data_IF_736831035085
#
_entry.id   IF_736831035085
#
_cell.length_a   1.000
_cell.length_b   1.000
_cell.length_c   1.000
_cell.angle_alpha   90.00
_cell.angle_beta   90.00
_cell.angle_gamma   90.00
#
_symmetry.space_group_name_H-M   'P 1'
#
loop_
_entity.id
_entity.type
_entity.pdbx_description
1 polymer ?
#
# COMPACT_ATOMS: atom_id res chain seq x y z
N UNK A 1 17.53 19.20 -13.30
CA UNK A 1 17.21 18.71 -11.68
C UNK A 1 18.61 18.80 -10.76
N UNK A 2 19.01 19.64 -9.80
CA UNK A 2 19.56 19.16 -8.89
C UNK A 2 19.94 17.90 -7.85
N UNK A 3 20.82 17.31 -7.63
CA UNK A 3 21.31 16.28 -6.95
C UNK A 3 20.23 16.27 -5.49
N UNK A 4 20.13 17.68 -5.62
CA UNK A 4 19.25 18.17 -3.64
C UNK A 4 18.08 17.63 -3.44
N UNK A 5 17.26 18.18 -4.76
CA UNK A 5 16.28 18.50 -5.40
C UNK A 5 15.48 16.68 -5.42
N UNK A 6 16.25 15.31 -6.45
CA UNK A 6 16.30 14.38 -6.01
C UNK A 6 16.19 13.73 -5.42
N UNK A 7 16.90 13.99 -3.91
CA UNK A 7 16.99 13.34 -2.65
C UNK A 7 15.97 14.08 -1.92
N UNK A 8 15.63 14.92 -2.12
CA UNK A 8 14.18 15.71 -1.20
C UNK A 8 13.33 14.82 -1.58
N UNK A 9 12.67 14.98 -2.85
CA UNK A 9 11.47 14.28 -3.71
C UNK A 9 11.47 12.61 -3.49
N UNK A 10 13.37 12.16 -3.26
CA UNK A 10 12.66 10.68 -3.21
C UNK A 10 12.70 10.41 -1.40
N UNK A 11 13.39 11.16 -0.78
CA UNK A 11 13.15 11.43 1.05
C UNK A 11 11.72 11.30 0.89
N UNK A 12 11.10 12.44 0.48
CA UNK A 12 9.32 12.96 1.05
C UNK A 12 8.00 11.39 0.04
N UNK A 13 8.49 10.81 -1.05
CA UNK A 13 8.26 9.87 -1.42
C UNK A 13 8.01 8.40 -0.33
N UNK A 14 9.35 8.01 -0.13
CA UNK A 14 9.33 7.30 1.11
C UNK A 14 9.16 7.56 2.46
N UNK A 15 8.89 8.64 3.18
CA UNK A 15 7.93 8.87 4.37
C UNK A 15 6.70 8.99 3.96
N UNK A 16 5.81 9.32 2.89
CA UNK A 16 4.61 9.26 2.56
C UNK A 16 4.26 7.64 2.26
N UNK A 17 5.06 7.25 1.98
CA UNK A 17 4.60 5.54 1.50
C UNK A 17 4.87 4.66 3.21
N UNK A 18 6.04 5.24 3.61
CA UNK A 18 6.23 4.51 5.30
C UNK A 18 4.89 5.06 6.60
N UNK A 19 4.32 6.21 6.20
CA UNK A 19 3.06 7.03 6.62
C UNK A 19 1.60 6.03 5.75
N UNK A 20 1.22 5.14 4.52
CA UNK A 20 0.74 4.51 4.33
C UNK A 20 0.80 3.58 4.65
N UNK A 21 2.03 2.70 4.29
CA UNK A 21 2.32 1.22 5.11
C UNK A 21 1.87 1.07 6.48
N UNK A 22 2.08 1.83 7.49
CA UNK A 22 1.99 2.24 8.67
C UNK A 22 0.61 1.92 8.93
N UNK A 23 -0.17 2.78 8.39
CA UNK A 23 -1.59 2.79 8.68
C UNK A 23 -2.73 1.48 7.62
N UNK A 24 -1.48 0.91 6.90
CA UNK A 24 -2.03 -0.32 6.08
C UNK A 24 -1.92 -1.60 7.26
N UNK A 25 -0.82 -1.52 8.23
CA UNK A 25 -0.39 -2.52 9.27
C UNK A 25 -1.27 -2.06 10.69
N UNK A 26 -2.07 -0.22 11.10
CA UNK A 26 -2.70 -0.58 11.89
C UNK A 26 -4.39 -1.36 11.40
N UNK A 27 -4.86 -1.43 9.99
CA UNK A 27 -5.33 -1.92 9.44
C UNK A 27 -5.55 -3.02 9.62
N UNK A 28 -5.02 -4.30 9.34
CA UNK A 28 -4.56 -5.54 9.16
C UNK A 28 -4.41 -5.74 11.09
N UNK A 29 -4.01 -4.78 11.57
CA UNK A 29 -4.16 -5.43 13.31
C UNK A 29 -5.90 -5.43 13.79
N UNK A 30 -6.59 -4.68 12.86
CA UNK A 30 -8.04 -3.95 13.16
C UNK A 30 -8.58 -5.56 12.93
N UNK A 31 -8.40 -5.82 11.51
CA UNK A 31 -9.14 -6.92 10.46
C UNK A 31 -8.61 -8.35 11.42
N UNK A 32 -7.40 -8.77 12.09
CA UNK A 32 -7.21 -9.90 12.91
C UNK A 32 -7.23 -9.94 14.50
N UNK A 33 -7.51 -8.84 14.91
CA UNK A 33 -8.03 -8.48 16.28
C UNK A 33 -9.48 -8.72 16.27
N UNK A 34 -10.50 -8.52 15.10
CA UNK A 34 -11.80 -8.72 14.90
C UNK A 34 -12.73 -7.69 15.39
N UNK A 35 -11.55 -6.16 15.81
CA UNK A 35 -12.34 -4.95 16.00
C UNK A 35 -12.50 -3.68 14.65
N UNK A 36 -12.51 -4.94 13.78
CA UNK A 36 -13.49 -3.86 12.13
C UNK A 36 -15.00 -3.97 12.18
N UNK A 37 -15.45 -2.78 13.22
CA UNK A 37 -16.90 -2.63 12.86
C UNK A 37 -17.38 -2.43 11.39
N UNK A 38 -18.34 -2.84 11.16
CA UNK A 38 -18.93 -2.10 10.42
C UNK A 38 -18.38 -2.66 8.77
N UNK A 39 -17.24 -4.39 8.69
CA UNK A 39 -16.40 -4.30 7.30
C UNK A 39 -17.35 -4.66 6.12
N UNK A 40 -18.05 -5.22 6.44
CA UNK A 40 -19.26 -6.30 5.98
C UNK A 40 -20.25 -4.97 5.19
N UNK A 41 -20.43 -3.72 5.53
CA UNK A 41 -21.00 -2.70 4.95
C UNK A 41 -20.31 -2.06 4.16
N UNK A 42 -18.83 -1.43 4.13
CA UNK A 42 -17.99 -1.43 3.44
C UNK A 42 -17.65 -1.76 2.46
N UNK A 43 -17.40 -3.28 2.24
CA UNK A 43 -16.91 -4.53 1.11
C UNK A 43 -17.43 -3.51 0.03
N UNK A 44 -18.77 -3.20 -0.43
CA UNK A 44 -19.10 -2.89 -1.77
C UNK A 44 -17.99 -1.78 -2.16
N UNK A 45 -17.88 -0.97 -1.40
CA UNK A 45 -16.77 0.55 -2.10
C UNK A 45 -15.87 0.03 -1.87
N UNK A 46 -14.80 -1.11 -1.24
CA UNK A 46 -13.52 -1.83 -1.85
C UNK A 46 -13.86 -2.17 -2.76
N UNK A 47 -14.86 -3.14 -3.36
CA UNK A 47 -14.93 -3.68 -4.93
C UNK A 47 -15.02 -2.70 -6.44
N UNK A 48 -15.53 -1.56 -5.46
CA UNK A 48 -15.45 -0.39 -6.65
C UNK A 48 -13.72 -0.12 -6.29
N UNK A 49 -12.80 0.37 -5.73
CA UNK A 49 -11.79 0.18 -5.71
C UNK A 49 -11.01 -0.40 -6.59
N UNK A 50 -11.17 -1.91 -6.22
CA UNK A 50 -10.68 -2.56 -6.88
C UNK A 50 -11.12 -2.66 -9.00
N UNK A 51 -12.32 -2.38 -8.63
CA UNK A 51 -12.64 -2.30 -10.45
C UNK A 51 -12.18 -1.13 -11.47
N UNK A 52 -12.46 0.12 -10.75
CA UNK A 52 -11.50 1.60 -11.05
C UNK A 52 -10.40 1.00 -11.19
N UNK A 53 -9.62 0.40 -10.28
CA UNK A 53 -8.20 0.78 -10.41
C UNK A 53 -7.53 -0.55 -11.36
N UNK A 54 -8.79 -1.76 -11.58
CA UNK A 54 -8.42 -2.52 -12.60
C UNK A 54 -8.35 -1.67 -13.80
N UNK A 55 -9.34 -1.32 -14.36
CA UNK A 55 -10.05 -0.62 -15.44
C UNK A 55 -8.82 0.71 -15.66
N UNK A 56 -8.32 1.17 -14.76
CA UNK A 56 -7.76 2.27 -14.60
C UNK A 56 -5.70 1.44 -15.37
N UNK A 57 -5.58 0.62 -14.56
CA UNK A 57 -4.13 -0.52 -14.75
C UNK A 57 -4.54 -0.72 -16.08
N UNK A 58 -5.74 -1.42 -16.96
CA UNK A 58 -5.71 -1.81 -18.61
C UNK A 58 -5.71 -0.37 -19.29
N UNK A 59 -6.18 0.54 -18.89
CA UNK A 59 -5.67 1.72 -19.82
C UNK A 59 -4.03 2.23 -19.70
N UNK A 60 -3.76 2.24 -19.25
CA UNK A 60 -2.37 2.73 -18.72
C UNK A 60 -1.59 1.58 -19.20
N UNK A 61 -1.51 0.73 -18.79
CA UNK A 61 -0.67 -0.18 -19.57
C UNK A 61 -0.53 -0.45 -20.47
N UNK A 62 -1.52 -0.76 -21.71
CA UNK A 62 -1.84 -0.77 -22.79
C UNK A 62 -1.09 0.29 -23.76
N UNK A 63 -0.48 1.40 -23.33
CA UNK A 63 0.49 2.45 -23.79
C UNK A 63 2.18 1.84 -23.42
N UNK A 64 2.11 0.91 -22.97
CA UNK A 64 3.20 0.89 -22.01
C UNK A 64 3.70 -0.91 -22.83
N UNK A 65 2.79 -1.76 -22.51
CA UNK A 65 3.05 -3.44 -22.88
C UNK A 65 2.73 -3.58 -24.26
N UNK A 66 3.57 -4.37 -25.15
CA UNK A 66 3.07 -5.10 -26.22
C UNK A 66 2.39 -6.59 -26.17
N UNK A 67 2.43 -6.97 -24.92
CA UNK A 67 1.95 -8.73 -24.75
C UNK A 67 0.61 -8.41 -23.65
N UNK A 68 -1.03 -8.72 -24.25
CA UNK A 68 -1.54 -8.09 -24.06
C UNK A 68 -1.84 -9.24 -22.72
N UNK A 69 -1.26 -10.97 -22.42
CA UNK A 69 -1.23 -11.72 -21.16
C UNK A 69 -0.58 -10.59 -20.45
N UNK A 70 0.30 -10.07 -20.48
CA UNK A 70 0.90 -9.64 -19.12
C UNK A 70 0.48 -7.91 -18.82
N UNK A 71 -0.08 -7.60 -19.85
CA UNK A 71 -1.04 -6.35 -19.38
C UNK A 71 -2.15 -6.88 -18.17
N UNK A 72 -2.61 -7.53 -19.04
CA UNK A 72 -4.01 -8.56 -18.02
C UNK A 72 -3.54 -9.04 -16.56
N UNK A 73 -2.55 -9.81 -16.60
CA UNK A 73 -1.44 -10.49 -15.08
C UNK A 73 -1.47 -9.19 -14.48
N UNK A 74 -0.62 -8.15 -14.85
CA UNK A 74 0.06 -6.97 -13.92
C UNK A 74 -1.29 -6.16 -13.81
N UNK A 75 -2.56 -5.91 -14.41
CA UNK A 75 -3.55 -5.00 -14.01
C UNK A 75 -4.22 -6.06 -12.74
N UNK A 76 -4.70 -7.32 -12.86
CA UNK A 76 -5.48 -8.15 -12.23
C UNK A 76 -4.51 -8.03 -10.71
N UNK A 77 -2.80 -8.17 -10.70
CA UNK A 77 -2.07 -8.44 -9.25
C UNK A 77 -2.03 -6.77 -8.43
N UNK A 78 -1.96 -6.01 -9.44
CA UNK A 78 -1.48 -4.46 -8.94
C UNK A 78 -3.41 -4.01 -8.27
N UNK A 79 -4.07 -4.20 -9.29
CA UNK A 79 -5.92 -3.66 -9.17
C UNK A 79 -5.75 -4.43 -7.41
N UNK A 80 -6.07 -5.78 -7.11
CA UNK A 80 -5.75 -6.64 -5.79
C UNK A 80 -4.75 -5.65 -4.61
N UNK A 81 -3.67 -5.70 -4.99
CA UNK A 81 -2.96 -5.26 -4.04
C UNK A 81 -3.35 -3.82 -3.77
N UNK A 82 -4.00 -3.03 -4.55
CA UNK A 82 -4.37 -0.91 -4.35
C UNK A 82 -5.30 -1.75 -3.57
N UNK A 83 -6.70 -2.31 -4.00
CA UNK A 83 -7.92 -2.96 -3.38
C UNK A 83 -7.27 -3.44 -1.64
N UNK A 84 -6.61 -3.88 -1.84
CA UNK A 84 -6.14 -4.46 -0.54
C UNK A 84 -5.44 -3.39 0.46
N UNK A 85 -4.81 -2.56 -0.08
CA UNK A 85 -4.04 -1.57 0.61
C UNK A 85 -5.00 -0.12 0.96
N UNK A 86 -5.78 -0.24 0.20
CA UNK A 86 -6.70 0.93 0.34
C UNK A 86 -7.53 0.75 1.34
N UNK A 87 -8.12 -0.79 1.46
CA UNK A 87 -9.54 -1.23 2.39
C UNK A 87 -8.35 -1.04 3.35
N UNK A 88 -7.02 -1.71 3.84
CA UNK A 88 -6.34 -1.62 5.21
C UNK A 88 -6.03 -0.28 5.91
N UNK A 89 -5.87 0.91 4.57
CA UNK A 89 -5.57 2.06 5.12
C UNK A 89 -6.83 2.66 5.68
N UNK A 90 -8.08 2.53 4.86
CA UNK A 90 -9.32 2.57 5.31
C UNK A 90 -9.42 2.11 6.88
N UNK A 91 -9.50 1.15 6.88
CA UNK A 91 -9.95 0.61 8.50
C UNK A 91 -8.79 0.73 9.52
N UNK A 92 -7.37 1.15 9.12
CA UNK A 92 -6.19 1.07 9.51
C UNK A 92 -6.63 2.87 10.57
N UNK A 93 -7.15 3.55 9.48
CA UNK A 93 -7.74 5.42 9.83
C UNK A 93 -8.85 5.02 10.80
N UNK A 94 -9.76 4.13 10.52
CA UNK A 94 -10.83 4.41 12.06
C UNK A 94 -11.07 3.53 12.97
N UNK A 95 -9.91 2.53 12.79
CA UNK A 95 -9.48 1.93 14.06
C UNK A 95 -8.58 2.75 15.08
N UNK A 96 -7.86 3.39 13.93
CA UNK A 96 -7.20 4.57 15.09
C UNK A 96 -8.16 6.24 15.83
N UNK A 97 -9.23 6.56 14.57
CA UNK A 97 -9.96 6.99 15.74
C UNK A 97 -10.78 6.40 16.71
N UNK A 98 -11.48 5.29 16.45
CA UNK A 98 -12.02 4.27 17.56
C UNK A 98 -10.94 4.14 18.81
N UNK A 99 -10.18 3.86 18.34
CA UNK A 99 -9.19 3.36 19.59
C UNK A 99 -7.68 3.86 19.96
N UNK A 100 -8.13 4.80 20.09
CA UNK A 100 -6.41 6.08 19.99
C UNK A 100 -5.60 5.76 21.29
N UNK A 101 -6.22 4.94 22.41
CA UNK A 101 -5.90 4.56 23.76
C UNK A 101 -4.62 3.22 23.25
N UNK A 102 -5.47 2.38 22.30
CA UNK A 102 -4.39 0.96 22.31
C UNK A 102 -3.15 1.12 21.70
N UNK A 103 -3.24 2.16 20.88
CA UNK A 103 -2.19 2.47 19.76
C UNK A 103 -1.12 3.76 20.41
N UNK A 104 -1.02 4.27 21.41
CA UNK A 104 -0.51 5.14 21.40
C UNK A 104 0.23 4.84 23.02
N UNK A 105 -0.80 4.24 24.17
CA UNK A 105 -0.30 4.08 25.19
C UNK A 105 1.02 2.55 25.29
N UNK A 106 0.68 1.55 24.34
CA UNK A 106 1.22 0.41 23.94
C UNK A 106 2.55 0.57 23.47
N UNK A 107 3.00 1.69 22.62
CA UNK A 107 4.34 1.94 21.95
C UNK A 107 3.78 1.34 20.76
N UNK A 108 2.70 0.47 20.32
CA UNK A 108 2.59 -0.34 19.27
C UNK A 108 2.88 0.59 17.67
N UNK A 109 2.21 1.55 17.77
CA UNK A 109 2.36 2.88 16.69
C UNK A 109 4.10 2.65 16.37
N UNK A 110 4.71 2.98 17.14
CA UNK A 110 6.16 2.80 16.91
C UNK A 110 7.01 1.87 16.31
N UNK A 111 6.42 0.34 16.72
CA UNK A 111 7.02 -0.94 16.41
C UNK A 111 6.07 -1.14 14.54
N UNK A 112 5.01 -0.17 14.65
CA UNK A 112 3.67 -0.42 12.91
C UNK A 112 4.93 0.68 12.14
N UNK A 113 5.44 1.80 12.87
CA UNK A 113 6.31 2.67 12.30
C UNK A 113 7.72 2.20 11.69
N UNK A 114 7.90 1.12 12.52
CA UNK A 114 9.40 1.06 12.02
C UNK A 114 9.27 -0.09 11.13
N UNK A 115 7.93 -1.18 11.25
CA UNK A 115 7.64 -2.16 10.32
C UNK A 115 7.43 -1.56 8.92
N UNK A 116 7.00 -0.50 8.75
CA UNK A 116 6.46 0.44 7.96
C UNK A 116 7.66 0.71 6.70
N UNK A 117 8.79 1.45 7.66
CA UNK A 117 9.77 1.93 7.29
C UNK A 117 10.57 0.68 6.83
N UNK A 118 10.93 -0.22 7.21
CA UNK A 118 11.70 -1.40 7.09
C UNK A 118 10.82 -2.37 5.47
N UNK A 119 9.93 -1.93 5.41
CA UNK A 119 9.28 -2.59 4.44
C UNK A 119 9.41 -1.38 2.83
N UNK A 120 9.00 -0.19 3.95
CA UNK A 120 9.12 0.82 2.32
C UNK A 120 10.32 0.31 1.67
N UNK A 121 11.61 0.63 2.90
CA UNK A 121 13.26 0.43 2.63
C UNK A 121 13.22 -0.52 1.38
N UNK A 122 12.87 -1.42 1.86
CA UNK A 122 12.98 -3.40 0.90
C UNK A 122 12.18 -3.40 -0.35
N UNK A 123 11.22 -2.78 -0.20
CA UNK A 123 10.07 -2.23 -1.75
C UNK A 123 10.93 -1.54 -2.59
N UNK A 124 11.44 -0.44 -2.23
CA UNK A 124 12.36 0.71 -2.78
C UNK A 124 13.50 0.12 -3.15
N UNK A 125 14.15 -0.45 -2.53
CA UNK A 125 15.31 -1.10 -2.96
C UNK A 125 15.43 -2.17 -4.29
N UNK A 126 14.46 -3.06 -3.70
CA UNK A 126 13.78 -4.33 -4.16
C UNK A 126 13.21 -3.84 -6.12
N UNK A 127 12.83 -2.92 -5.99
CA UNK A 127 12.09 -2.06 -7.12
C UNK A 127 12.98 -1.76 -8.53
N UNK A 128 14.22 -0.79 -7.66
CA UNK A 128 15.39 -0.69 -8.42
C UNK A 128 16.77 -1.87 -8.68
N UNK A 129 17.01 -2.98 -7.78
CA UNK A 129 17.58 -3.73 -8.09
C UNK A 129 17.38 -5.34 -8.93
N UNK A 130 15.71 -5.35 -9.08
CA UNK A 130 15.38 -6.47 -9.48
C UNK A 130 15.97 -7.28 -10.68
N UNK A 131 16.28 -5.96 -11.43
CA UNK A 131 16.85 -6.87 -12.88
C UNK A 131 18.23 -7.04 -12.75
N UNK A 132 19.00 -7.21 -11.51
CA UNK A 132 19.68 -8.02 -10.87
C UNK A 132 19.71 -9.50 -10.60
N UNK A 133 18.20 -9.50 -10.25
CA UNK A 133 17.74 -11.32 -10.04
C UNK A 133 17.46 -12.29 -11.42
N UNK A 134 16.97 -10.76 -12.51
CA UNK A 134 16.44 -11.46 -13.50
C UNK A 134 16.94 -11.81 -14.77
N UNK A 135 18.40 -10.79 -14.81
CA UNK A 135 19.35 -11.20 -15.73
C UNK A 135 19.85 -12.68 -15.65
N UNK A 136 19.44 -13.37 -15.77
CA UNK A 136 20.10 -14.76 -16.13
C UNK A 136 19.93 -15.19 -17.76
#
# INVERSE_FOLDING_TARGET
MSKREAVVRGAGLVAASTVIVTVAFVGLLAVVSGETSGLADRFPFYVVVLSSAFTALILTLERYLADGRNILLTAVVLSITIAIVVGLDVEGILFAIENPDQLVASRLLLYLLAAGCLCTGLVYWSVHHWREFTAS
#
